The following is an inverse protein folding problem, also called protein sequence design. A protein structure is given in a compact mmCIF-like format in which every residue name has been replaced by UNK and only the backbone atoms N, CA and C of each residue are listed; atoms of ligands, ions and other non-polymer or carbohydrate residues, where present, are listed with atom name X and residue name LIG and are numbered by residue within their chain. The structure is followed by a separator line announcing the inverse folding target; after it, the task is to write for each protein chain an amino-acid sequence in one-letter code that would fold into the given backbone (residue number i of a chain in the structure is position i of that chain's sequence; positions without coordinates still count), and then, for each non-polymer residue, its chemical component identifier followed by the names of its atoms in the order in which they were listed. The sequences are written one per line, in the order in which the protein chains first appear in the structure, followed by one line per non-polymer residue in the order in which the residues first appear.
data_IF_906038455676
#
_entry.id   IF_906038455676
#
_cell.length_a   1.000
_cell.length_b   1.000
_cell.length_c   1.000
_cell.angle_alpha   90.00
_cell.angle_beta   90.00
_cell.angle_gamma   90.00
#
_symmetry.space_group_name_H-M   'P 1'
#
loop_
_entity.id
_entity.type
_entity.pdbx_description
1 polymer ?
#
# COMPACT_ATOMS: atom_id res chain seq x y z
N UNK A 1 -16.38 -47.80 -39.33
CA UNK A 1 -15.13 -47.39 -40.88
C UNK A 1 -14.33 -46.70 -39.89
N UNK A 2 -12.91 -47.34 -39.62
CA UNK A 2 -11.86 -46.54 -39.09
C UNK A 2 -10.80 -45.84 -39.85
N UNK A 3 -10.58 -44.81 -39.90
CA UNK A 3 -9.54 -44.26 -40.85
C UNK A 3 -8.45 -44.96 -40.15
N UNK A 4 -7.15 -45.30 -41.13
CA UNK A 4 -5.79 -45.22 -41.05
C UNK A 4 -4.73 -44.05 -40.81
N UNK A 5 -3.68 -44.29 -40.14
CA UNK A 5 -2.89 -43.00 -40.46
C UNK A 5 -1.56 -44.19 -41.00
N UNK A 6 -0.99 -43.69 -41.42
CA UNK A 6 0.43 -44.68 -41.68
C UNK A 6 1.54 -43.91 -41.12
N UNK A 7 2.34 -44.58 -41.29
CA UNK A 7 3.82 -44.26 -40.19
C UNK A 7 4.74 -43.57 -40.81
N UNK A 8 5.41 -42.87 -40.04
CA UNK A 8 6.66 -42.58 -40.71
C UNK A 8 7.75 -41.73 -38.98
N UNK A 9 8.81 -42.60 -39.55
CA UNK A 9 9.89 -42.73 -38.88
C UNK A 9 10.47 -41.12 -37.60
N UNK A 10 11.22 -41.86 -36.69
CA UNK A 10 11.98 -40.96 -35.00
C UNK A 10 12.81 -40.26 -36.30
N UNK A 11 13.15 -38.80 -36.52
CA UNK A 11 13.79 -38.17 -36.32
C UNK A 11 14.35 -37.13 -35.09
N UNK A 12 15.40 -37.44 -34.13
CA UNK A 12 15.38 -36.45 -33.14
C UNK A 12 16.36 -35.56 -33.90
N UNK A 13 16.36 -34.19 -33.47
CA UNK A 13 17.15 -33.42 -33.95
C UNK A 13 18.42 -33.27 -32.99
N UNK A 14 19.61 -33.01 -33.20
CA UNK A 14 20.62 -33.09 -31.81
C UNK A 14 20.67 -31.66 -31.90
N UNK A 15 20.65 -31.70 -30.81
CA UNK A 15 20.87 -29.24 -30.49
C UNK A 15 22.05 -28.93 -30.29
N UNK A 16 22.33 -28.46 -30.82
CA UNK A 16 24.28 -27.53 -30.97
C UNK A 16 24.18 -26.89 -29.50
N UNK A 17 25.34 -27.20 -28.59
CA UNK A 17 25.51 -26.92 -27.53
C UNK A 17 26.18 -25.27 -27.58
N UNK A 18 24.84 -23.98 -28.28
CA UNK A 18 25.53 -22.58 -28.11
C UNK A 18 25.59 -22.20 -26.17
N UNK A 19 26.62 -22.09 -25.98
CA UNK A 19 26.41 -21.24 -24.73
C UNK A 19 26.34 -19.51 -24.80
N UNK A 20 25.31 -19.41 -24.44
CA UNK A 20 24.71 -17.91 -24.16
C UNK A 20 25.58 -17.30 -23.15
N UNK A 21 26.92 -17.04 -23.44
CA UNK A 21 28.16 -16.13 -22.30
C UNK A 21 26.82 -14.75 -22.06
N UNK A 22 25.88 -15.15 -20.78
CA UNK A 22 25.04 -13.97 -20.31
C UNK A 22 26.36 -13.07 -19.82
N UNK A 23 26.28 -11.98 -20.15
CA UNK A 23 27.30 -10.38 -19.94
C UNK A 23 26.18 -9.90 -18.83
N UNK A 24 26.90 -10.02 -17.71
CA UNK A 24 26.25 -9.31 -16.43
C UNK A 24 25.84 -7.80 -16.73
N UNK A 25 24.41 -7.50 -16.90
CA UNK A 25 24.07 -6.08 -17.51
C UNK A 25 24.57 -5.71 -15.87
N UNK A 26 25.10 -4.24 -16.31
CA UNK A 26 25.52 -3.39 -15.29
C UNK A 26 24.47 -2.33 -15.06
N UNK A 27 23.91 -2.95 -13.66
CA UNK A 27 22.77 -2.00 -13.09
C UNK A 27 23.21 -0.73 -13.24
N UNK A 28 22.80 0.10 -14.64
CA UNK A 28 23.02 1.42 -14.40
C UNK A 28 22.75 2.05 -12.81
N UNK A 29 22.78 2.53 -11.77
CA UNK A 29 22.45 3.13 -10.58
C UNK A 29 21.24 4.21 -10.92
N UNK A 30 19.96 4.08 -10.72
CA UNK A 30 19.12 5.06 -11.08
C UNK A 30 19.31 6.00 -10.15
N UNK A 31 20.11 7.32 -10.37
CA UNK A 31 20.40 8.35 -9.86
C UNK A 31 18.71 8.93 -9.31
N UNK A 32 17.84 8.44 -8.06
CA UNK A 32 17.10 8.75 -7.38
C UNK A 32 16.82 10.36 -7.59
N UNK A 33 15.49 10.69 -8.09
CA UNK A 33 15.08 12.10 -7.98
C UNK A 33 15.16 12.52 -6.56
N UNK A 34 16.16 13.13 -5.49
CA UNK A 34 15.54 13.42 -4.13
C UNK A 34 15.43 14.41 -4.12
N UNK A 35 14.42 15.18 -3.52
CA UNK A 35 14.22 16.85 -3.07
C UNK A 35 15.40 17.14 -2.56
N UNK A 36 15.73 18.49 -2.68
CA UNK A 36 16.00 19.45 -1.49
C UNK A 36 15.32 19.34 -0.19
N UNK A 37 16.24 19.65 0.53
CA UNK A 37 15.03 19.86 2.17
C UNK A 37 14.27 21.00 1.80
N UNK A 38 14.67 22.48 1.34
CA UNK A 38 13.18 23.32 1.07
C UNK A 38 11.96 22.83 0.30
N UNK A 39 12.68 22.26 -1.21
CA UNK A 39 11.26 21.54 -1.94
C UNK A 39 10.61 20.47 -1.19
N UNK A 40 10.73 19.85 -0.41
CA UNK A 40 10.41 18.90 0.60
C UNK A 40 9.50 19.62 1.16
N UNK A 41 9.89 20.49 1.91
CA UNK A 41 9.25 21.25 2.91
C UNK A 41 8.41 21.90 2.37
N UNK A 42 8.31 22.72 1.32
CA UNK A 42 7.30 23.44 0.30
C UNK A 42 6.30 22.79 0.16
N UNK A 43 6.80 21.28 -0.26
CA UNK A 43 5.72 20.54 -1.45
C UNK A 43 4.44 19.75 0.07
N UNK A 44 5.27 19.57 1.36
CA UNK A 44 4.37 18.95 2.43
C UNK A 44 3.90 20.32 2.76
N UNK A 45 4.09 21.31 3.20
CA UNK A 45 3.32 22.44 3.54
C UNK A 45 2.10 23.01 2.70
N UNK A 46 2.29 23.14 0.96
CA UNK A 46 0.97 23.35 0.33
C UNK A 46 -0.04 21.77 0.25
N UNK A 47 0.66 20.56 0.04
CA UNK A 47 -0.59 19.78 0.46
C UNK A 47 -1.04 19.64 1.48
N UNK A 48 -0.62 19.79 2.98
CA UNK A 48 -1.24 20.11 4.11
C UNK A 48 -2.50 21.71 4.07
N UNK A 49 -2.11 22.15 3.30
CA UNK A 49 -3.04 23.43 2.81
C UNK A 49 -4.20 22.96 2.25
N UNK A 50 -3.69 22.10 0.74
CA UNK A 50 -4.74 21.53 0.28
C UNK A 50 -5.66 20.70 1.27
N UNK A 51 -5.35 19.61 1.97
CA UNK A 51 -6.30 18.83 2.53
C UNK A 51 -6.75 19.37 3.46
N UNK A 52 -6.35 20.40 4.39
CA UNK A 52 -7.30 21.33 5.17
C UNK A 52 -8.17 21.74 4.86
N UNK A 53 -8.04 22.17 3.67
CA UNK A 53 -9.00 23.10 2.76
C UNK A 53 -10.38 22.14 1.99
N UNK A 54 -10.06 21.20 2.23
CA UNK A 54 -11.34 19.90 1.85
C UNK A 54 -11.91 19.71 2.57
N UNK A 55 -13.85 19.92 2.06
CA UNK A 55 -14.61 20.06 2.41
C UNK A 55 -14.80 17.92 2.69
N UNK A 56 -15.03 17.31 3.97
CA UNK A 56 -14.76 16.15 4.00
C UNK A 56 -16.53 15.51 3.72
N UNK A 57 -17.61 16.80 3.82
CA UNK A 57 -19.08 15.73 3.80
C UNK A 57 -18.87 15.76 2.01
N UNK A 58 -18.28 16.89 1.20
CA UNK A 58 -18.27 16.51 -0.34
C UNK A 58 -17.77 15.49 -0.66
N UNK A 59 -16.57 15.57 -0.44
CA UNK A 59 -16.12 14.69 -0.47
C UNK A 59 -16.29 12.77 -0.55
N UNK A 60 -16.97 12.75 0.99
CA UNK A 60 -17.45 11.70 0.94
C UNK A 60 -18.84 11.08 -0.26
N UNK A 61 -19.74 12.58 -0.75
CA UNK A 61 -20.69 11.81 -1.28
C UNK A 61 -19.84 12.01 -2.46
N UNK A 62 -19.26 12.29 -3.55
CA UNK A 62 -18.34 12.35 -4.21
C UNK A 62 -17.69 10.78 -4.71
N UNK A 63 -16.70 10.64 -3.28
CA UNK A 63 -16.82 8.51 -3.58
C UNK A 63 -17.58 7.68 -3.36
N UNK A 64 -18.79 8.17 -2.99
CA UNK A 64 -19.98 7.47 -3.12
C UNK A 64 -20.41 7.26 -4.60
N UNK A 65 -20.25 8.37 -5.57
CA UNK A 65 -21.57 8.96 -5.99
C UNK A 65 -23.28 8.98 -6.33
N UNK A 66 -23.18 9.40 -4.58
CA UNK A 66 -24.30 9.97 -4.18
C UNK A 66 -24.33 10.63 -2.81
N UNK A 67 -25.71 11.49 -2.20
CA UNK A 67 -25.74 12.35 -1.29
C UNK A 67 -25.42 11.17 -0.23
N UNK A 68 -24.51 11.81 0.70
CA UNK A 68 -23.93 10.25 1.95
C UNK A 68 -23.59 11.40 3.41
N UNK A 69 -23.48 10.20 4.58
CA UNK A 69 -23.15 11.05 5.71
C UNK A 69 -22.41 9.91 6.65
N UNK A 70 -22.06 10.69 7.47
CA UNK A 70 -20.88 9.85 8.31
C UNK A 70 -21.51 8.81 9.22
N UNK A 71 -20.90 7.77 9.18
CA UNK A 71 -21.37 6.91 10.71
C UNK A 71 -20.75 7.50 11.77
N UNK A 72 -21.38 7.27 13.19
CA UNK A 72 -20.90 7.74 14.47
C UNK A 72 -19.66 7.77 14.47
N UNK A 73 -18.75 8.56 14.84
CA UNK A 73 -17.64 9.09 15.34
C UNK A 73 -16.66 9.15 13.83
N UNK A 74 -17.06 8.64 12.64
CA UNK A 74 -16.01 9.03 11.38
C UNK A 74 -15.85 10.25 11.48
N UNK A 75 -16.73 11.34 11.51
CA UNK A 75 -16.64 12.81 10.61
C UNK A 75 -15.16 13.23 11.87
N UNK A 76 -15.34 13.12 13.06
CA UNK A 76 -14.43 13.65 13.93
C UNK A 76 -13.30 12.79 13.61
N UNK A 77 -13.00 11.48 13.00
CA UNK A 77 -11.38 11.08 13.13
C UNK A 77 -11.01 11.52 11.72
N UNK A 78 -11.85 11.62 10.53
CA UNK A 78 -11.32 12.05 9.24
C UNK A 78 -10.77 13.36 9.42
N UNK A 79 -11.71 14.06 10.11
CA UNK A 79 -11.24 15.54 10.70
C UNK A 79 -10.07 16.33 11.16
N UNK A 80 -9.46 14.98 11.97
CA UNK A 80 -8.64 15.03 12.36
C UNK A 80 -7.28 14.77 11.77
N UNK A 81 -7.67 13.61 11.06
CA UNK A 81 -6.78 13.00 9.80
C UNK A 81 -6.53 13.99 8.18
N UNK A 82 -7.53 14.62 8.19
CA UNK A 82 -7.59 15.98 7.35
C UNK A 82 -6.63 17.29 7.81
N UNK A 83 -6.76 17.27 8.96
CA UNK A 83 -5.86 18.60 9.85
C UNK A 83 -4.73 18.14 10.01
N UNK A 84 -4.23 17.07 9.80
CA UNK A 84 -2.71 16.43 10.13
C UNK A 84 -2.25 16.00 11.87
N UNK A 85 -3.58 15.89 12.48
CA UNK A 85 -3.27 15.72 13.98
C UNK A 85 -2.70 14.63 14.50
N UNK A 86 -1.33 14.03 14.08
CA UNK A 86 -0.87 12.57 14.29
C UNK A 86 0.02 12.81 15.31
N UNK A 87 -0.01 11.49 16.14
CA UNK A 87 -0.44 10.17 15.97
C UNK A 87 -1.81 10.10 16.07
N UNK A 88 -2.74 9.26 15.26
CA UNK A 88 -4.29 9.09 15.87
C UNK A 88 -4.01 7.67 15.93
N UNK A 89 -4.98 7.65 17.41
CA UNK A 89 -5.46 5.89 17.83
C UNK A 89 -7.20 6.26 17.67
N UNK A 90 -7.62 4.97 16.81
CA UNK A 90 -9.39 5.35 16.97
C UNK A 90 -9.92 4.09 17.03
N UNK A 91 -11.25 3.92 17.48
CA UNK A 91 -11.59 2.59 18.14
C UNK A 91 -13.11 2.66 17.80
N UNK A 92 -13.37 1.76 16.73
CA UNK A 92 -15.00 1.90 16.07
C UNK A 92 -15.42 0.39 16.51
N UNK A 93 -16.63 0.11 16.24
CA UNK A 93 -16.88 -0.92 16.01
C UNK A 93 -16.64 -1.65 14.36
N UNK A 94 -16.64 -3.15 14.91
CA UNK A 94 -16.68 -3.78 13.03
C UNK A 94 -17.37 -3.45 12.09
N UNK A 95 -18.12 -2.84 12.06
CA UNK A 95 -19.23 -2.48 10.63
C UNK A 95 -19.13 -0.73 11.06
N UNK A 96 -18.37 -0.10 12.03
CA UNK A 96 -18.17 1.18 11.65
C UNK A 96 -17.08 1.97 10.26
N UNK A 97 -17.19 1.17 9.95
CA UNK A 97 -16.93 1.68 9.13
C UNK A 97 -15.36 2.43 8.70
N UNK A 98 -14.27 1.75 9.57
CA UNK A 98 -13.26 2.36 9.76
C UNK A 98 -12.46 2.36 8.60
N UNK A 99 -12.37 1.84 7.16
CA UNK A 99 -11.90 1.69 6.22
C UNK A 99 -12.02 3.48 5.42
N UNK A 100 -13.56 3.77 5.57
CA UNK A 100 -13.26 5.38 5.19
C UNK A 100 -12.80 5.62 5.69
N UNK A 101 -11.76 5.82 7.07
CA UNK A 101 -11.11 6.71 7.32
C UNK A 101 -9.66 6.91 6.60
N UNK A 102 -9.12 5.76 6.19
CA UNK A 102 -7.84 5.99 5.01
C UNK A 102 -8.31 6.28 3.54
N UNK A 103 -9.11 6.06 2.91
CA UNK A 103 -10.00 5.50 1.63
C UNK A 103 -10.36 7.11 1.44
N UNK A 104 -10.78 7.89 2.27
CA UNK A 104 -11.46 9.35 1.97
C UNK A 104 -10.72 10.05 1.62
N UNK A 105 -9.15 10.56 2.59
CA UNK A 105 -7.99 11.03 2.78
C UNK A 105 -7.02 10.70 1.48
N UNK A 106 -7.01 9.26 0.95
CA UNK A 106 -6.46 9.39 -0.47
C UNK A 106 -7.08 9.53 -1.85
N UNK A 107 -8.08 9.27 -1.22
CA UNK A 107 -8.90 10.11 -2.68
C UNK A 107 -9.27 10.98 -2.93
N UNK A 108 -8.89 12.31 -1.97
CA UNK A 108 -8.65 13.56 -1.44
C UNK A 108 -7.02 13.96 -2.19
N UNK A 109 -6.12 13.15 -2.05
CA UNK A 109 -5.13 13.55 -2.30
C UNK A 109 -4.03 12.26 -3.62
N UNK A 110 -4.58 13.11 -4.54
CA UNK A 110 -4.21 11.88 -6.01
C UNK A 110 -2.92 11.92 -5.86
N UNK A 111 -1.78 12.70 -5.60
CA UNK A 111 -0.52 12.77 -6.00
C UNK A 111 0.45 11.73 -4.68
N UNK A 112 -0.21 11.37 -4.18
CA UNK A 112 0.25 10.74 -2.87
C UNK A 112 -0.07 9.69 -3.05
N UNK A 113 0.84 8.52 -1.91
CA UNK A 113 0.09 7.30 -1.64
C UNK A 113 -0.15 7.14 0.15
N UNK A 114 -1.04 6.59 0.85
CA UNK A 114 -1.10 6.05 1.64
C UNK A 114 -1.12 4.26 1.84
N UNK A 115 0.31 3.93 2.86
CA UNK A 115 0.84 3.06 2.80
C UNK A 115 -0.66 2.26 4.54
N UNK A 116 -0.90 0.76 3.91
CA UNK A 116 -1.90 0.15 4.55
C UNK A 116 -1.65 -1.20 5.36
N UNK A 117 -1.01 -1.29 6.28
CA UNK A 117 -0.58 -2.67 6.83
C UNK A 117 -1.88 -3.36 7.49
N UNK A 118 -1.99 -4.44 7.14
CA UNK A 118 -3.25 -5.35 7.61
C UNK A 118 -2.69 -6.76 7.74
N UNK A 119 -2.97 -7.34 8.72
CA UNK A 119 -2.31 -8.60 9.75
C UNK A 119 -3.30 -9.70 9.06
N UNK A 120 -4.45 -9.40 8.74
CA UNK A 120 -4.86 -10.76 7.54
C UNK A 120 -4.70 -10.40 6.22
N UNK A 121 -4.24 -11.50 5.70
CA UNK A 121 -4.28 -11.60 4.01
C UNK A 121 -6.05 -11.26 3.79
N UNK A 122 -6.79 -12.05 3.92
CA UNK A 122 -8.06 -12.42 3.26
C UNK A 122 -8.84 -11.25 3.65
N UNK A 123 -8.58 -10.80 5.36
CA UNK A 123 -8.72 -8.85 4.48
C UNK A 123 -8.61 -7.86 4.02
N UNK A 124 -6.97 -8.00 3.58
CA UNK A 124 -6.18 -7.20 2.75
C UNK A 124 -7.18 -7.63 1.28
N UNK A 125 -7.47 -8.78 0.76
CA UNK A 125 -7.92 -9.07 -0.31
C UNK A 125 -9.28 -8.41 -0.01
N UNK A 126 -10.18 -8.29 0.65
CA UNK A 126 -11.50 -7.55 0.71
C UNK A 126 -11.35 -6.15 1.25
N UNK A 127 -10.53 -5.92 1.64
CA UNK A 127 -10.22 -4.02 1.81
C UNK A 127 -9.58 -3.69 0.14
N UNK A 128 -8.86 -4.71 -0.42
CA UNK A 128 -8.48 -3.77 -1.72
C UNK A 128 -9.54 -3.79 -2.81
N UNK A 129 -10.60 -4.70 -2.81
CA UNK A 129 -11.57 -4.91 -3.41
C UNK A 129 -13.09 -3.64 -3.36
N UNK A 130 -12.76 -3.69 -2.16
CA UNK A 130 -13.53 -2.31 -1.50
C UNK A 130 -13.38 -1.04 -1.99
N UNK A 131 -11.59 -1.17 -2.22
CA UNK A 131 -11.16 0.22 -2.25
C UNK A 131 -11.17 0.40 -3.77
N UNK A 132 -10.97 -0.28 -4.98
CA UNK A 132 -10.94 -0.53 -6.28
C UNK A 132 -12.08 -0.03 -6.95
N UNK A 133 -13.52 -0.93 -5.96
CA UNK A 133 -14.98 -0.10 -6.50
C UNK A 133 -15.38 1.02 -6.06
N UNK A 134 -14.38 1.60 -4.80
CA UNK A 134 -14.74 3.51 -4.83
C UNK A 134 -13.71 4.12 -6.28
N UNK A 135 -13.32 3.33 -7.07
CA UNK A 135 -12.79 4.03 -7.95
C UNK A 135 -10.94 5.08 -7.60
N UNK A 136 -10.71 4.23 -6.42
CA UNK A 136 -9.36 4.56 -5.30
C UNK A 136 -8.36 3.63 -6.65
N UNK A 137 -7.37 4.06 -6.83
CA UNK A 137 -6.33 3.39 -7.64
C UNK A 137 -5.52 2.74 -6.06
N UNK A 138 -5.45 1.20 -6.62
CA UNK A 138 -4.67 0.95 -4.92
C UNK A 138 -4.04 -0.58 -5.55
N UNK A 139 -3.21 -1.16 -5.04
CA UNK A 139 -2.52 -1.81 -5.06
C UNK A 139 -2.38 -2.85 -3.54
N UNK A 140 -2.03 -4.18 -4.39
CA UNK A 140 -1.56 -5.40 -3.34
C UNK A 140 -0.02 -5.15 -3.21
N UNK A 141 0.73 -5.36 -2.38
CA UNK A 141 2.37 -5.09 -2.40
C UNK A 141 2.54 -6.85 -2.64
N UNK A 142 3.15 -7.15 -3.45
CA UNK A 142 3.77 -8.66 -3.81
C UNK A 142 5.23 -8.01 -4.60
N UNK A 143 6.11 -8.94 -3.60
CA UNK A 143 7.12 -9.00 -3.97
C UNK A 143 7.71 -8.60 -5.39
N UNK A 144 8.69 -7.78 -5.72
CA UNK A 144 8.89 -7.26 -6.89
C UNK A 144 8.05 -6.68 -8.02
N UNK A 145 6.75 -6.00 -7.51
CA UNK A 145 5.95 -5.62 -8.22
C UNK A 145 6.19 -4.25 -8.61
N UNK A 146 5.99 -3.20 -9.37
CA UNK A 146 6.05 -1.86 -9.63
C UNK A 146 4.85 -1.47 -9.17
N UNK A 147 4.06 -0.40 -8.09
CA UNK A 147 3.11 -0.15 -8.01
C UNK A 147 1.92 0.68 -8.41
N UNK A 148 2.45 1.31 -9.41
CA UNK A 148 1.77 1.95 -10.55
C UNK A 148 1.49 3.31 -9.64
N UNK A 149 0.09 3.69 -10.57
CA UNK A 149 -0.49 5.14 -10.40
C UNK A 149 -1.22 4.56 -8.44
N UNK A 150 -1.19 3.83 -7.79
CA UNK A 150 -1.68 3.48 -6.59
C UNK A 150 -1.29 4.49 -5.72
N UNK A 151 -2.50 5.03 -4.98
CA UNK A 151 -2.88 6.09 -4.05
C UNK A 151 -2.85 5.07 -2.77
N UNK A 152 -3.36 4.03 -3.07
CA UNK A 152 -3.07 2.84 -1.55
C UNK A 152 -2.36 1.68 -1.85
N UNK A 153 -1.32 1.73 -0.50
CA UNK A 153 -0.39 0.27 -1.49
C UNK A 153 -0.79 -0.60 0.17
N UNK A 154 -1.74 -1.64 0.47
CA UNK A 154 -1.81 -2.59 1.09
C UNK A 154 -0.52 -3.52 1.48
N UNK A 155 -0.46 -3.59 2.75
CA UNK A 155 1.14 -4.34 2.87
C UNK A 155 0.64 -5.28 3.94
N UNK A 156 1.03 -6.68 4.56
CA UNK A 156 1.22 -7.54 5.38
C UNK A 156 2.60 -6.57 6.82
N UNK A 157 2.42 -7.12 8.07
CA UNK A 157 3.02 -6.19 8.59
C UNK A 157 4.52 -6.77 8.40
N UNK A 158 4.62 -8.29 8.00
CA UNK A 158 5.54 -8.94 7.98
C UNK A 158 6.74 -8.27 6.56
N UNK A 159 6.28 -7.89 5.76
CA UNK A 159 6.02 -7.00 4.54
C UNK A 159 7.51 -6.03 4.66
N UNK A 160 6.50 -5.36 6.18
CA UNK A 160 7.18 -4.25 6.42
C UNK A 160 8.53 -4.25 6.62
N UNK A 161 9.41 -5.21 7.07
CA UNK A 161 10.32 -5.24 7.31
C UNK A 161 11.22 -5.85 6.14
N UNK A 162 10.78 -5.58 5.11
CA UNK A 162 11.36 -6.60 4.19
C UNK A 162 12.42 -5.16 3.14
N UNK A 163 13.62 -5.72 3.06
CA UNK A 163 14.76 -4.25 2.31
C UNK A 163 13.68 -3.63 1.01
N UNK A 164 13.69 -4.22 0.14
CA UNK A 164 12.45 -4.01 -0.85
C UNK A 164 11.65 -2.91 -0.79
N UNK A 165 10.54 -3.23 0.46
CA UNK A 165 9.45 -2.37 1.12
C UNK A 165 10.17 -1.36 1.67
N UNK A 166 11.40 -1.24 2.54
CA UNK A 166 12.15 -0.40 2.46
C UNK A 166 12.45 1.06 2.14
N UNK A 167 13.29 0.17 1.10
CA UNK A 167 13.87 0.86 -0.02
C UNK A 167 12.84 1.66 -1.17
N UNK A 168 11.32 1.02 -1.58
CA UNK A 168 10.03 1.74 -1.74
C UNK A 168 9.44 2.66 -0.97
N UNK A 169 9.41 2.84 0.39
CA UNK A 169 9.15 3.88 1.29
C UNK A 169 10.23 4.82 1.06
N UNK A 170 11.51 4.82 1.02
CA UNK A 170 12.64 5.65 1.13
C UNK A 170 12.30 6.64 -0.06
N UNK A 171 12.43 6.01 -1.06
CA UNK A 171 11.60 6.55 -2.46
C UNK A 171 10.50 7.08 -2.31
N UNK A 172 9.19 6.75 -1.97
CA UNK A 172 8.23 8.03 -1.55
C UNK A 172 8.80 8.74 -0.77
N UNK A 173 9.47 8.60 0.37
CA UNK A 173 9.62 9.69 1.25
C UNK A 173 10.52 10.88 0.83
N UNK A 174 11.35 10.25 -0.10
CA UNK A 174 12.78 11.09 -0.63
C UNK A 174 12.13 12.30 -1.84
N UNK A 175 10.95 12.01 -1.98
CA UNK A 175 9.95 12.63 -2.98
C UNK A 175 8.92 13.02 -2.48
N UNK A 176 8.82 13.38 -1.12
CA UNK A 176 7.77 13.27 -0.74
C UNK A 176 6.39 13.16 -1.33
N UNK A 177 5.89 11.80 -1.70
CA UNK A 177 5.20 11.06 -2.08
C UNK A 177 4.53 10.13 -0.77
N UNK A 178 4.81 9.93 0.24
CA UNK A 178 4.66 9.25 1.17
C UNK A 178 3.36 10.01 1.86
N UNK A 179 2.28 9.94 2.07
CA UNK A 179 0.74 10.70 2.96
C UNK A 179 1.11 10.36 4.57
N UNK A 180 0.78 8.72 4.84
CA UNK A 180 0.31 8.30 5.73
C UNK A 180 0.63 6.85 5.97
N UNK A 181 1.01 6.25 6.86
CA UNK A 181 0.86 4.94 7.23
C UNK A 181 -0.31 4.70 8.41
N UNK A 182 -1.46 3.45 7.99
CA UNK A 182 -2.32 2.88 8.44
C UNK A 182 -1.70 1.70 8.92
N UNK A 183 -2.61 1.48 10.31
CA UNK A 183 -2.26 0.05 10.93
C UNK A 183 -3.73 -0.01 11.34
N UNK A 184 -3.90 -1.00 10.25
CA UNK A 184 -5.62 -1.72 10.53
C UNK A 184 -5.46 -2.80 11.80
N UNK A 185 -6.45 -3.03 12.78
CA UNK A 185 -6.21 -4.31 13.78
C UNK A 185 -5.28 -4.20 14.74
N UNK A 186 -4.90 -2.82 14.70
CA UNK A 186 -3.03 -2.77 15.33
C UNK A 186 -3.16 -3.13 16.61
N UNK A 187 -4.47 -3.39 17.45
CA UNK A 187 -3.93 -4.53 18.55
C UNK A 187 -3.18 -5.80 18.22
N UNK A 188 -3.85 -6.31 17.37
CA UNK A 188 -2.51 -7.85 17.01
C UNK A 188 -1.18 -7.63 17.33
N UNK A 189 -1.00 -6.77 16.78
CA UNK A 189 0.43 -6.30 16.30
C UNK A 189 1.27 -6.07 17.95
N UNK A 190 0.11 -5.01 18.11
CA UNK A 190 0.86 -4.82 20.01
C UNK A 190 0.80 -6.25 20.68
N UNK A 191 -0.18 -7.06 20.39
CA UNK A 191 -0.02 -8.24 21.54
C UNK A 191 1.48 -9.10 20.75
N UNK A 192 1.09 -9.30 19.64
CA UNK A 192 2.53 -9.92 19.40
C UNK A 192 4.18 -9.35 19.57
N UNK A 193 4.56 -8.18 19.79
CA UNK A 193 5.17 -7.24 20.29
C UNK A 193 5.44 -7.57 21.81
N UNK A 194 4.47 -7.44 22.60
CA UNK A 194 4.36 -7.42 23.84
C UNK A 194 4.77 -9.24 24.41
N UNK A 195 4.07 -10.17 23.52
CA UNK A 195 4.58 -11.59 23.73
C UNK A 195 6.01 -11.85 23.26
N UNK A 196 6.08 -11.26 22.54
CA UNK A 196 8.00 -11.44 21.94
C UNK A 196 9.11 -10.77 22.97
N UNK A 197 8.45 -9.14 23.52
CA UNK A 197 9.15 -8.86 24.68
C UNK A 197 9.32 -9.25 25.86
N UNK A 198 8.23 -10.31 26.55
CA UNK A 198 8.22 -11.35 27.63
C UNK A 198 9.05 -12.72 27.44
N UNK A 199 8.80 -12.93 25.82
CA UNK A 199 9.85 -13.95 26.33
C UNK A 199 11.24 -13.62 25.90
N UNK A 200 11.50 -12.90 25.55
CA UNK A 200 12.98 -12.06 25.42
C UNK A 200 13.05 -12.30 26.88
N UNK A 201 12.74 -11.66 27.77
CA UNK A 201 12.97 -11.78 29.42
C UNK A 201 13.10 -12.88 30.05
N UNK A 202 12.01 -13.63 29.54
CA UNK A 202 11.99 -14.97 29.88
C UNK A 202 12.90 -16.30 29.93
N UNK A 203 13.81 -15.76 28.93
CA UNK A 203 15.22 -16.36 28.50
C UNK A 203 16.50 -15.77 28.38
N UNK A 204 16.04 -14.70 29.77
CA UNK A 204 17.07 -14.36 30.06
C UNK A 204 17.44 -14.53 31.89
N UNK A 205 17.03 -15.19 32.45
CA UNK A 205 16.64 -15.76 33.11
C UNK A 205 17.04 -17.86 33.14
#
# INVERSE_FOLDING_TARGET
MPIDWPPTSIGVPSSPASGLHITPVKRKKRTGFSLDLEQFEQLQKSRWRQLKAIDISSELSRLFNRPSTFKTGQYKVLRAIMKQEHPIVTVLPTSGGKSLLFQLPAAACPSCVTIVVVPLVSLQGDLFDRTRKMNIPAAQWKSNQIVGDARIVFVTPETLFTEHFQGYLDTLHSQALLDRIVVDICHTILEEALISTQSFESSAY
#
